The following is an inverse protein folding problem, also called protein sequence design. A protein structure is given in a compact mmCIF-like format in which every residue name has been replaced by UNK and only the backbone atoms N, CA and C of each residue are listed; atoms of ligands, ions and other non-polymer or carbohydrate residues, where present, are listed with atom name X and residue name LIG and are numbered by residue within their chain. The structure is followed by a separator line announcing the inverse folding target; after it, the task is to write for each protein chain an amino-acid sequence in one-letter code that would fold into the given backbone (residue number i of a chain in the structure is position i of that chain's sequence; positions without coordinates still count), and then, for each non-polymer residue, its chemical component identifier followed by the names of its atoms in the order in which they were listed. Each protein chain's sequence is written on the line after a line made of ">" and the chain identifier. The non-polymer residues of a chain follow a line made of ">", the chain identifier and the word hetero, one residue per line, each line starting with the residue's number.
data_IF_856780069390
#
_entry.id   IF_856780069390
#
_cell.length_a   1.000
_cell.length_b   1.000
_cell.length_c   1.000
_cell.angle_alpha   90.00
_cell.angle_beta   90.00
_cell.angle_gamma   90.00
#
_symmetry.space_group_name_H-M   'P 1'
#
loop_
_entity.id
_entity.type
_entity.pdbx_description
1 polymer ?
#
# COMPACT_ATOMS: atom_id res chain seq x y z
N UNK A 1 27.07 7.54 18.84
CA UNK A 1 26.02 8.67 18.90
C UNK A 1 24.80 7.89 19.52
N UNK A 2 24.22 8.26 21.24
CA UNK A 2 23.78 7.74 21.87
C UNK A 2 22.48 7.47 21.63
N UNK A 3 22.15 6.25 21.72
CA UNK A 3 20.56 6.00 21.67
C UNK A 3 19.91 6.37 22.53
N UNK A 4 19.14 7.05 22.58
CA UNK A 4 18.60 7.55 23.42
C UNK A 4 17.57 6.91 23.72
N UNK A 5 17.20 6.25 25.19
CA UNK A 5 16.17 5.26 25.03
C UNK A 5 14.27 5.24 24.96
N UNK A 6 14.17 4.12 24.78
CA UNK A 6 13.33 3.88 24.20
C UNK A 6 11.71 4.58 24.71
N UNK A 7 11.49 5.35 25.45
CA UNK A 7 10.72 5.67 26.57
C UNK A 7 9.96 7.27 26.38
N UNK A 8 11.03 7.90 25.56
CA UNK A 8 10.23 9.65 25.48
C UNK A 8 9.39 9.85 23.77
N UNK A 9 9.50 8.99 22.64
CA UNK A 9 8.70 9.27 21.67
C UNK A 9 7.64 7.95 21.29
N UNK A 10 7.26 7.23 22.11
CA UNK A 10 6.51 6.15 21.20
C UNK A 10 5.22 7.12 20.78
N UNK A 11 4.64 7.61 21.95
CA UNK A 11 3.48 8.67 21.03
C UNK A 11 3.58 9.00 19.66
N UNK A 12 4.71 9.44 19.51
CA UNK A 12 5.14 9.85 17.72
C UNK A 12 5.05 8.67 16.73
N UNK A 13 6.03 7.72 17.02
CA UNK A 13 5.68 6.52 16.53
C UNK A 13 4.26 6.11 16.49
N UNK A 14 3.56 5.80 17.49
CA UNK A 14 2.08 5.27 17.35
C UNK A 14 1.54 6.11 16.38
N UNK A 15 1.31 7.60 16.75
CA UNK A 15 0.62 8.92 15.75
C UNK A 15 1.21 8.78 14.58
N UNK A 16 2.65 8.38 14.23
CA UNK A 16 2.74 8.60 12.66
C UNK A 16 2.44 7.16 12.23
N UNK A 17 2.31 6.46 12.44
CA UNK A 17 2.15 4.78 12.07
C UNK A 17 0.41 4.74 11.91
N UNK A 18 -0.52 5.64 12.79
CA UNK A 18 -1.50 6.12 12.70
C UNK A 18 -2.33 6.93 11.69
N UNK A 19 -1.46 7.90 11.44
CA UNK A 19 -0.88 8.59 10.34
C UNK A 19 -1.50 8.25 8.98
N UNK A 20 -0.45 7.05 9.26
CA UNK A 20 -0.09 6.10 7.85
C UNK A 20 -1.16 5.61 7.09
N UNK A 21 -1.93 4.63 8.62
CA UNK A 21 -3.10 3.79 8.15
C UNK A 21 -4.27 4.51 7.67
N UNK A 22 -4.72 5.99 8.61
CA UNK A 22 -5.19 6.43 7.74
C UNK A 22 -5.27 7.13 7.11
N UNK A 23 -4.26 7.68 6.26
CA UNK A 23 -3.73 7.89 5.12
C UNK A 23 -4.14 7.05 3.70
N UNK A 24 -3.12 5.56 4.25
CA UNK A 24 -3.85 4.95 3.30
C UNK A 24 -4.94 3.77 3.12
N UNK A 25 -5.95 4.36 4.45
CA UNK A 25 -6.95 3.37 4.83
C UNK A 25 -7.88 4.06 3.54
N UNK A 26 -8.02 5.76 3.17
CA UNK A 26 -8.56 6.62 2.70
C UNK A 26 -8.52 6.74 1.31
N UNK A 27 -7.44 6.31 1.13
CA UNK A 27 -6.76 6.49 -0.56
C UNK A 27 -7.34 5.73 -1.44
N UNK A 28 -8.02 4.77 -1.61
CA UNK A 28 -8.77 3.66 -2.07
C UNK A 28 -10.43 4.83 -2.50
N UNK A 29 -10.71 5.25 -1.56
CA UNK A 29 -11.76 5.71 -1.84
C UNK A 29 -11.35 7.39 -2.97
N UNK A 30 -10.34 7.88 -2.58
CA UNK A 30 -10.05 9.00 -3.54
C UNK A 30 -9.79 8.58 -4.86
N UNK A 31 -9.14 7.62 -4.64
CA UNK A 31 -8.37 6.82 -5.77
C UNK A 31 -9.87 6.19 -7.06
N UNK A 32 -10.66 5.39 -6.42
CA UNK A 32 -11.62 5.65 -6.90
C UNK A 32 -12.46 6.83 -7.60
N UNK A 33 -12.79 7.64 -6.99
CA UNK A 33 -13.18 8.91 -7.55
C UNK A 33 -12.55 9.86 -8.55
N UNK A 34 -11.23 9.79 -8.55
CA UNK A 34 -10.53 9.98 -9.72
C UNK A 34 -10.31 8.96 -10.76
N UNK A 35 -10.63 7.55 -10.46
CA UNK A 35 -10.75 6.65 -11.62
C UNK A 35 -12.10 6.92 -12.86
N UNK A 36 -12.81 8.13 -12.25
CA UNK A 36 -14.24 8.21 -12.64
C UNK A 36 -13.94 9.06 -14.29
N UNK A 37 -12.88 9.67 -14.02
CA UNK A 37 -11.94 10.92 -14.85
C UNK A 37 -10.65 10.72 -15.44
N UNK A 38 -10.23 9.70 -15.12
CA UNK A 38 -8.70 9.59 -15.50
C UNK A 38 -8.45 7.97 -15.64
N UNK A 39 -7.76 7.30 -16.15
CA UNK A 39 -7.44 5.98 -16.63
C UNK A 39 -6.09 5.48 -15.58
N UNK A 40 -6.29 4.34 -14.66
CA UNK A 40 -5.10 4.11 -13.65
C UNK A 40 -3.65 4.27 -13.88
N UNK A 41 -3.79 3.88 -15.25
CA UNK A 41 -1.96 4.49 -16.10
C UNK A 41 -1.73 5.98 -15.34
N UNK A 42 -2.22 6.96 -15.80
CA UNK A 42 -2.12 8.10 -15.88
C UNK A 42 -2.01 8.51 -14.36
N UNK A 43 -3.25 8.20 -13.66
CA UNK A 43 -3.07 8.58 -12.15
C UNK A 43 -1.68 7.76 -11.46
N UNK A 44 -1.45 6.68 -11.87
CA UNK A 44 -0.35 5.95 -11.05
C UNK A 44 1.30 6.98 -11.95
N UNK A 45 1.19 7.05 -13.13
CA UNK A 45 2.02 8.30 -13.25
C UNK A 45 2.17 9.52 -12.55
N UNK A 46 1.47 10.10 -12.71
CA UNK A 46 1.40 10.98 -11.70
C UNK A 46 1.57 11.40 -10.22
N UNK A 47 1.38 9.97 -9.52
CA UNK A 47 1.33 9.85 -8.44
C UNK A 47 3.04 9.51 -7.98
N UNK A 48 3.50 8.67 -9.15
CA UNK A 48 5.01 8.77 -9.33
C UNK A 48 5.79 10.14 -9.67
N UNK A 49 5.51 10.40 -10.48
CA UNK A 49 6.24 12.51 -10.86
C UNK A 49 6.13 13.28 -9.52
N UNK A 50 4.69 13.28 -8.88
CA UNK A 50 4.90 14.17 -8.05
C UNK A 50 6.11 13.52 -6.34
N UNK A 51 5.82 12.65 -6.36
CA UNK A 51 6.58 11.78 -5.34
C UNK A 51 8.23 11.64 -5.64
N UNK A 52 8.35 11.66 -6.90
CA UNK A 52 9.69 11.92 -7.39
C UNK A 52 10.04 13.39 -7.09
N UNK A 53 9.27 14.47 -7.63
CA UNK A 53 9.81 15.72 -7.39
C UNK A 53 9.74 15.82 -5.83
N UNK A 54 9.10 15.83 -5.48
CA UNK A 54 8.94 15.97 -3.83
C UNK A 54 9.74 15.03 -3.01
N UNK A 55 10.33 14.35 -3.01
CA UNK A 55 11.04 13.11 -2.62
C UNK A 55 12.57 13.93 -2.86
N UNK A 56 12.88 13.95 -4.31
CA UNK A 56 13.87 14.78 -4.80
C UNK A 56 14.57 15.86 -4.33
N UNK A 57 14.03 16.45 -4.44
CA UNK A 57 13.58 18.06 -3.83
C UNK A 57 14.05 18.61 -2.38
N UNK A 58 13.55 17.39 -1.61
CA UNK A 58 13.69 16.66 -0.14
C UNK A 58 15.27 16.09 -0.23
N UNK A 59 15.67 15.41 -0.82
CA UNK A 59 17.00 14.65 -0.59
C UNK A 59 18.22 15.57 -1.63
N UNK A 60 17.86 16.64 -2.20
CA UNK A 60 18.61 17.66 -3.07
C UNK A 60 18.82 18.47 -1.75
N UNK A 61 18.10 18.99 -1.16
CA UNK A 61 17.88 20.05 0.03
C UNK A 61 19.05 19.72 0.66
N UNK A 62 18.75 17.73 1.10
CA UNK A 62 19.79 17.80 2.21
C UNK A 62 21.31 16.90 1.58
N UNK A 63 21.36 17.57 0.27
CA UNK A 63 22.95 16.51 0.21
C UNK A 63 22.98 15.03 -0.07
N UNK A 64 21.42 14.52 0.15
CA UNK A 64 21.28 13.24 0.53
C UNK A 64 20.93 12.41 -1.18
N UNK A 65 21.37 12.95 -2.45
CA UNK A 65 21.18 12.22 -3.62
C UNK A 65 21.56 10.96 -3.77
N UNK A 66 21.05 10.01 -4.37
CA UNK A 66 21.71 8.41 -4.97
C UNK A 66 23.04 8.58 -5.77
N UNK A 67 23.91 8.14 -5.40
CA UNK A 67 24.92 7.47 -6.59
C UNK A 67 24.87 5.86 -7.15
N UNK A 68 24.05 5.95 -7.68
CA UNK A 68 23.90 4.70 -8.31
C UNK A 68 25.34 3.73 -8.90
N UNK A 69 26.12 4.75 -9.32
CA UNK A 69 27.40 3.76 -9.96
C UNK A 69 28.17 3.00 -8.86
N UNK A 70 27.72 3.26 -7.17
CA UNK A 70 28.67 1.80 -6.61
C UNK A 70 27.54 0.50 -6.63
N UNK A 71 26.18 0.63 -6.88
CA UNK A 71 25.55 -0.26 -6.57
C UNK A 71 25.89 -1.41 -7.59
N UNK A 72 26.90 -2.13 -8.35
CA UNK A 72 27.12 -2.72 -9.45
C UNK A 72 26.30 -3.62 -10.19
N UNK A 73 26.27 -4.75 -11.10
CA UNK A 73 25.47 -5.60 -11.93
C UNK A 73 24.23 -5.59 -10.80
N UNK A 74 24.30 -6.17 -9.82
CA UNK A 74 23.65 -7.23 -9.21
C UNK A 74 22.92 -5.69 -8.68
N UNK A 75 22.88 -5.07 -7.77
CA UNK A 75 22.50 -3.39 -7.73
C UNK A 75 21.58 -3.29 -8.20
N UNK A 76 21.88 -2.83 -9.80
CA UNK A 76 21.00 -2.34 -11.15
C UNK A 76 20.17 -3.08 -11.30
N UNK A 77 20.06 -4.93 -11.16
CA UNK A 77 18.81 -5.63 -11.67
C UNK A 77 18.26 -5.64 -10.62
N UNK A 78 18.27 -5.63 -9.16
CA UNK A 78 17.33 -5.45 -7.64
C UNK A 78 16.90 -4.26 -7.90
N UNK A 79 17.56 -2.88 -8.52
CA UNK A 79 16.88 -1.97 -9.00
C UNK A 79 15.67 -1.91 -9.84
N UNK A 80 15.88 -2.68 -11.18
CA UNK A 80 15.03 -2.47 -12.19
C UNK A 80 13.99 -3.78 -11.58
N UNK A 81 13.99 -4.68 -10.80
CA UNK A 81 13.27 -5.52 -10.29
C UNK A 81 12.20 -4.84 -9.07
N UNK A 82 12.52 -4.06 -8.74
CA UNK A 82 12.31 -3.10 -7.48
C UNK A 82 11.06 -2.06 -8.15
N UNK A 83 11.84 -1.34 -9.19
CA UNK A 83 10.82 -0.87 -9.95
C UNK A 83 9.43 -1.36 -10.80
N UNK A 84 10.19 -2.24 -11.27
CA UNK A 84 8.86 -2.99 -11.93
C UNK A 84 7.74 -3.53 -11.18
N UNK A 85 8.36 -4.34 -10.01
CA UNK A 85 7.64 -4.61 -8.73
C UNK A 85 6.63 -3.68 -8.64
N UNK A 86 6.92 -2.26 -7.88
CA UNK A 86 6.30 -1.63 -7.46
C UNK A 86 5.35 -0.90 -8.94
N UNK A 87 5.88 -0.39 -9.79
CA UNK A 87 4.71 0.07 -10.83
C UNK A 87 3.71 -1.19 -10.77
N UNK A 88 3.90 -2.43 -11.00
CA UNK A 88 3.05 -3.33 -11.13
C UNK A 88 2.21 -3.10 -9.94
N UNK A 89 2.69 -2.96 -8.86
CA UNK A 89 1.66 -3.21 -7.64
C UNK A 89 0.50 -2.17 -7.89
N UNK A 90 1.17 -0.67 -7.60
CA UNK A 90 0.34 -0.01 -8.00
C UNK A 90 -0.95 0.80 -9.44
N UNK A 91 -0.50 -0.13 -9.91
CA UNK A 91 -1.42 -0.40 -11.88
C UNK A 91 -2.32 -1.43 -11.37
N UNK A 92 -2.12 -2.51 -10.92
CA UNK A 92 -2.95 -3.82 -10.60
C UNK A 92 -4.04 -3.40 -8.99
N UNK A 93 -3.04 -2.85 -8.18
CA UNK A 93 -4.19 -2.04 -7.44
C UNK A 93 -5.21 -1.08 -8.06
N UNK A 94 -4.80 0.02 -8.56
CA UNK A 94 -5.79 0.70 -9.12
C UNK A 94 -6.75 -0.10 -10.67
N UNK A 95 -6.50 -0.37 -11.19
CA UNK A 95 -7.32 -1.50 -12.30
C UNK A 95 -8.17 -2.28 -11.32
N UNK A 96 -7.73 -3.17 -10.20
CA UNK A 96 -8.51 -3.32 -9.05
C UNK A 96 -9.37 -2.98 -8.29
N UNK A 97 -9.52 -1.55 -8.44
CA UNK A 97 -10.70 -0.79 -8.16
C UNK A 97 -11.41 -0.64 -9.07
N UNK A 98 -11.32 -0.56 -10.28
CA UNK A 98 -12.31 -0.27 -11.72
C UNK A 98 -13.48 -1.45 -11.53
N UNK A 99 -12.97 -2.41 -10.70
CA UNK A 99 -13.83 -4.20 -10.71
C UNK A 99 -14.02 -4.56 -9.32
N UNK A 100 -13.34 -3.78 -8.14
CA UNK A 100 -14.47 -3.77 -6.70
C UNK A 100 -14.33 -2.75 -6.22
N UNK A 101 -14.66 -2.93 -4.93
CA UNK A 101 -15.31 -1.52 -3.86
C UNK A 101 -13.51 -1.01 -3.39
N UNK A 102 -13.47 -0.17 -2.64
CA UNK A 102 -12.12 0.45 -1.91
C UNK A 102 -12.48 -0.81 -0.52
N UNK A 103 -13.44 -0.89 -0.02
CA UNK A 103 -13.32 -2.10 1.36
C UNK A 103 -12.59 -3.31 0.68
N UNK A 104 -13.33 -3.77 -0.46
CA UNK A 104 -13.01 -5.19 -1.28
C UNK A 104 -11.31 -5.09 -1.45
N UNK A 105 -10.79 -3.95 -1.88
CA UNK A 105 -9.39 -4.29 -2.52
C UNK A 105 -8.06 -3.98 -1.26
N UNK A 106 -8.95 -3.02 -0.46
CA UNK A 106 -8.10 -2.54 1.52
C UNK A 106 -7.91 -3.53 2.00
N UNK A 107 -8.86 -4.80 2.07
CA UNK A 107 -8.99 -5.82 2.81
C UNK A 107 -8.29 -6.91 2.46
N UNK A 108 -8.12 -6.98 1.21
CA UNK A 108 -7.36 -8.18 0.63
C UNK A 108 -6.23 -7.74 0.46
N UNK A 109 -5.79 -6.50 -0.07
CA UNK A 109 -4.46 -5.97 0.08
C UNK A 109 -3.86 -6.55 1.23
N UNK A 110 -4.50 -6.41 2.68
CA UNK A 110 -4.02 -6.97 3.31
C UNK A 110 -3.15 -8.92 3.92
N UNK A 111 -2.71 -9.70 2.35
CA UNK A 111 -2.83 -10.28 2.33
C UNK A 111 -0.69 -9.93 1.85
N UNK A 112 -0.71 -8.52 1.41
CA UNK A 112 0.66 -8.30 1.09
C UNK A 112 2.40 -8.66 2.15
N UNK A 113 1.63 -8.40 3.47
CA UNK A 113 2.62 -8.19 4.57
C UNK A 113 2.80 -9.42 4.13
N UNK A 114 2.40 -10.66 4.63
CA UNK A 114 1.79 -12.27 4.57
C UNK A 114 2.85 -12.95 3.54
N UNK A 115 2.50 -12.43 2.29
CA UNK A 115 3.19 -12.88 1.00
C UNK A 115 4.92 -12.30 1.49
N UNK A 116 5.08 -10.95 1.93
CA UNK A 116 6.82 -10.51 2.15
C UNK A 116 7.25 -10.96 3.17
N UNK A 117 6.17 -11.64 4.49
CA UNK A 117 6.97 -12.70 5.47
C UNK A 117 7.49 -14.33 4.92
N UNK A 118 6.36 -14.81 3.75
CA UNK A 118 6.46 -16.20 3.43
C UNK A 118 8.20 -15.82 2.40
N UNK A 119 8.04 -14.55 1.87
CA UNK A 119 9.03 -14.03 0.81
C UNK A 119 9.91 -14.26 1.71
N UNK A 120 9.99 -13.69 3.08
CA UNK A 120 11.56 -13.91 3.51
C UNK A 120 11.69 -15.46 4.00
N UNK A 121 10.84 -15.87 4.95
CA UNK A 121 11.50 -17.39 4.88
C UNK A 121 11.66 -18.16 3.97
N UNK A 122 10.80 -18.34 2.36
CA UNK A 122 11.78 -18.63 1.18
C UNK A 122 12.97 -18.26 0.97
N UNK A 123 13.39 -16.62 0.60
CA UNK A 123 14.57 -16.13 0.30
C UNK A 123 15.42 -15.98 1.00
N UNK A 124 15.26 -15.51 2.40
CA UNK A 124 16.22 -15.48 3.73
C UNK A 124 16.21 -16.78 4.27
N UNK A 125 15.97 -17.25 4.36
CA UNK A 125 15.35 -18.30 5.46
C UNK A 125 15.12 -17.94 6.96
N UNK A 126 14.76 -16.92 6.58
CA UNK A 126 13.92 -16.45 8.36
C UNK A 126 12.99 -17.52 9.01
N UNK A 127 12.68 -18.04 9.96
CA UNK A 127 12.00 -18.35 10.88
C UNK A 127 10.38 -17.96 11.44
N UNK A 128 9.86 -18.75 10.77
CA UNK A 128 7.78 -18.32 10.90
C UNK A 128 7.98 -18.67 12.26
N UNK A 129 7.50 -18.09 13.27
CA UNK A 129 6.94 -18.77 14.38
C UNK A 129 5.77 -19.17 14.06
N UNK A 130 5.69 -20.53 15.39
CA UNK A 130 3.71 -21.11 15.35
C UNK A 130 2.52 -19.88 15.48
N UNK A 131 3.24 -18.92 16.35
CA UNK A 131 2.09 -18.02 16.45
C UNK A 131 1.99 -17.30 15.50
N UNK A 132 2.34 -16.87 14.38
CA UNK A 132 2.24 -16.19 13.05
C UNK A 132 1.79 -17.04 12.28
N UNK A 133 1.55 -18.34 11.89
CA UNK A 133 0.45 -19.04 11.46
C UNK A 133 -0.76 -19.34 11.89
N UNK A 134 -1.00 -18.92 13.34
CA UNK A 134 -2.19 -18.65 14.00
C UNK A 134 -2.79 -17.49 13.37
N UNK A 135 -1.97 -16.67 13.31
CA UNK A 135 -2.25 -15.16 12.80
C UNK A 135 -2.93 -15.39 11.56
N UNK A 136 -2.33 -16.12 10.76
CA UNK A 136 -2.09 -16.37 9.04
C UNK A 136 -4.04 -17.08 8.97
N UNK A 137 -4.17 -17.56 10.15
CA UNK A 137 -5.22 -19.35 9.60
C UNK A 137 -6.44 -17.65 10.15
N UNK A 138 -6.02 -16.71 11.14
CA UNK A 138 -7.14 -15.89 11.45
C UNK A 138 -7.19 -15.08 10.51
N UNK A 139 -6.29 -14.42 9.66
CA UNK A 139 -6.51 -13.68 8.59
C UNK A 139 -7.44 -14.64 7.26
N UNK A 140 -6.66 -15.53 6.87
CA UNK A 140 -7.51 -16.39 6.09
C UNK A 140 -9.18 -16.85 6.03
N UNK A 141 -9.37 -16.79 7.72
CA UNK A 141 -10.62 -16.89 8.25
C UNK A 141 -11.59 -15.84 8.00
N UNK A 142 -11.15 -14.91 8.29
CA UNK A 142 -11.46 -13.31 8.20
C UNK A 142 -11.46 -13.03 6.83
N UNK A 143 -10.89 -13.45 5.68
CA UNK A 143 -10.89 -13.12 4.53
C UNK A 143 -12.60 -13.93 3.52
N UNK A 144 -12.51 -15.10 4.35
CA UNK A 144 -13.52 -16.11 4.03
C UNK A 144 -14.91 -15.75 4.99
N UNK A 145 -15.06 -14.72 5.42
CA UNK A 145 -15.99 -14.37 6.14
C UNK A 145 -16.37 -12.71 5.86
N UNK A 146 -15.83 -12.13 5.54
CA UNK A 146 -15.76 -10.93 4.52
C UNK A 146 -16.70 -11.01 3.09
N UNK A 147 -16.09 -12.03 2.53
CA UNK A 147 -17.01 -12.27 1.41
C UNK A 147 -17.91 -13.51 1.63
N UNK A 148 -18.54 -13.72 2.52
CA UNK A 148 -19.62 -14.44 3.11
C UNK A 148 -20.59 -14.75 1.89
N UNK A 149 -21.64 -13.38 1.86
CA UNK A 149 -22.37 -13.10 0.55
C UNK A 149 -21.78 -13.42 -0.66
N UNK A 150 -20.45 -13.02 -0.99
CA UNK A 150 -20.30 -12.86 -2.69
C UNK A 150 -19.15 -13.91 -2.86
N UNK A 151 -19.49 -14.91 -2.49
CA UNK A 151 -18.14 -15.73 -3.02
C UNK A 151 -18.91 -16.74 -3.91
N UNK A 152 -20.26 -16.52 -4.65
CA UNK A 152 -20.39 -17.00 -5.74
C UNK A 152 -19.96 -16.28 -7.09
N UNK A 153 -19.85 -14.89 -6.93
CA UNK A 153 -19.36 -14.18 -7.98
C UNK A 153 -17.83 -13.98 -7.63
N UNK A 154 -17.05 -14.23 -6.87
CA UNK A 154 -15.66 -15.10 -6.74
C UNK A 154 -15.63 -16.19 -7.23
N UNK A 155 -16.63 -17.47 -7.71
CA UNK A 155 -16.10 -18.31 -8.60
C UNK A 155 -16.32 -18.03 -9.98
N UNK A 156 -16.65 -16.97 -10.46
CA UNK A 156 -16.71 -16.31 -11.91
C UNK A 156 -15.62 -15.44 -12.19
N UNK A 157 -14.46 -16.56 -12.54
CA UNK A 157 -13.19 -15.93 -12.96
C UNK A 157 -13.02 -15.16 -14.51
N UNK A 158 -12.29 -13.48 -14.35
CA UNK A 158 -12.38 -13.08 -15.16
C UNK A 158 -13.37 -12.05 -15.34
N UNK A 159 -14.43 -11.61 -14.60
CA UNK A 159 -15.59 -10.59 -14.40
C UNK A 159 -15.81 -9.75 -12.92
N UNK A 160 -15.88 -9.02 -13.00
CA UNK A 160 -16.59 -8.38 -11.92
C UNK A 160 -15.79 -8.00 -10.44
N UNK A 161 -16.43 -8.50 -9.43
CA UNK A 161 -15.29 -8.49 -8.12
C UNK A 161 -14.46 -9.75 -8.21
N UNK A 162 -14.73 -10.81 -8.69
CA UNK A 162 -13.74 -11.92 -9.04
C UNK A 162 -12.12 -11.59 -9.51
N UNK A 163 -12.76 -10.54 -10.72
CA UNK A 163 -11.45 -10.28 -11.18
C UNK A 163 -10.37 -9.32 -10.35
N UNK A 164 -11.18 -8.24 -9.75
CA UNK A 164 -10.75 -7.10 -9.11
C UNK A 164 -9.83 -7.77 -7.60
N UNK A 165 -10.56 -8.77 -7.35
CA UNK A 165 -9.59 -9.80 -5.79
C UNK A 165 -8.55 -10.12 -6.48
N UNK A 166 -8.76 -11.22 -7.97
CA UNK A 166 -7.74 -11.68 -8.31
C UNK A 166 -6.29 -10.59 -8.41
N UNK A 167 -6.67 -9.39 -8.97
CA UNK A 167 -5.59 -8.07 -9.73
C UNK A 167 -5.05 -7.69 -8.07
N UNK A 168 -6.01 -7.50 -7.46
CA UNK A 168 -5.63 -7.08 -5.60
C UNK A 168 -4.09 -8.01 -5.39
N UNK A 169 -4.89 -9.52 -5.20
CA UNK A 169 -3.86 -10.58 -4.87
C UNK A 169 -2.31 -10.62 -5.47
N UNK A 170 -2.56 -10.18 -6.92
CA UNK A 170 -1.75 -9.60 -7.82
C UNK A 170 -0.69 -8.65 -7.64
N UNK A 171 -1.43 -7.55 -7.01
CA UNK A 171 -0.90 -6.51 -6.69
C UNK A 171 -0.16 -6.94 -5.30
N UNK A 172 -0.65 -7.40 -4.34
CA UNK A 172 0.16 -8.28 -3.28
C UNK A 172 1.09 -8.85 -3.17
N UNK A 173 1.25 -9.42 -4.61
CA UNK A 173 2.28 -10.39 -4.74
C UNK A 173 3.77 -9.39 -5.38
N UNK A 174 2.98 -8.24 -6.14
CA UNK A 174 4.15 -7.57 -6.77
C UNK A 174 4.40 -6.64 -5.24
N UNK A 175 3.68 -6.28 -4.73
CA UNK A 175 4.53 -5.73 -3.29
C UNK A 175 5.44 -5.94 -2.59
N UNK A 176 5.06 -7.88 -1.91
CA UNK A 176 5.92 -8.31 -1.82
C UNK A 176 6.81 -8.74 -2.56
N UNK A 177 7.20 -8.94 -3.58
CA UNK A 177 8.22 -8.80 -4.57
C UNK A 177 9.11 -7.58 -4.34
N UNK A 178 8.58 -6.72 -4.49
CA UNK A 178 9.27 -5.11 -4.16
C UNK A 178 10.04 -5.01 -2.63
N UNK A 179 9.29 -5.34 -1.83
CA UNK A 179 9.58 -5.84 -0.82
C UNK A 179 11.31 -6.44 0.14
N UNK A 180 10.80 -7.43 -0.59
CA UNK A 180 12.14 -8.66 -0.76
C UNK A 180 13.18 -7.73 -1.51
N UNK A 181 12.96 -7.53 -2.73
CA UNK A 181 13.92 -6.68 -3.42
C UNK A 181 14.85 -5.16 -2.67
N UNK A 182 13.97 -4.29 -2.08
CA UNK A 182 14.03 -3.33 -0.99
C UNK A 182 14.92 -3.79 -0.03
N UNK A 183 15.06 -4.78 0.77
CA UNK A 183 15.37 -5.41 1.77
C UNK A 183 17.12 -5.56 1.37
N UNK A 184 16.99 -5.53 0.55
CA UNK A 184 18.39 -6.23 -0.51
C UNK A 184 19.15 -4.92 -0.32
N UNK A 185 18.11 -4.12 -1.21
CA UNK A 185 19.05 -2.35 -1.50
C UNK A 185 19.63 -1.61 -0.59
N UNK A 186 18.89 -2.36 0.78
CA UNK A 186 19.20 -1.16 2.19
C UNK A 186 20.42 -1.66 2.49
N UNK A 187 21.40 -2.52 1.92
CA UNK A 187 22.94 -2.91 1.96
C UNK A 187 23.53 -1.58 1.45
N UNK A 188 22.74 -0.87 0.15
CA UNK A 188 24.15 0.01 -0.31
C UNK A 188 23.31 0.90 -0.67
N UNK A 189 22.09 1.66 -0.39
CA UNK A 189 20.99 2.73 -0.03
C UNK A 189 20.28 2.74 0.96
N UNK A 190 19.90 4.52 1.11
CA UNK A 190 18.73 4.28 2.31
C UNK A 190 17.26 4.05 1.88
N UNK A 191 16.60 3.56 2.63
CA UNK A 191 15.03 3.51 2.12
C UNK A 191 14.86 5.10 0.76
N UNK A 192 14.85 5.95 1.62
CA UNK A 192 14.58 7.28 0.64
C UNK A 192 14.92 7.29 -0.61
N UNK A 193 16.46 6.63 -0.67
CA UNK A 193 17.46 6.82 -1.90
C UNK A 193 16.37 5.58 -2.99
N UNK A 194 16.17 4.49 -2.26
CA UNK A 194 15.80 3.58 -3.10
C UNK A 194 14.77 4.05 -3.52
N UNK A 195 13.50 4.58 -2.78
CA UNK A 195 11.79 5.09 -3.45
C UNK A 195 12.36 6.16 -3.86
N UNK A 196 13.12 6.81 -4.27
CA UNK A 196 13.42 7.97 -5.26
C UNK A 196 13.75 7.38 -6.55
N UNK A 197 14.96 6.69 -6.87
CA UNK A 197 15.31 5.95 -7.25
C UNK A 197 14.08 5.04 -8.38
N UNK A 198 13.74 4.21 -7.61
CA UNK A 198 12.09 3.64 -8.61
C UNK A 198 11.01 4.37 -8.81
N UNK A 199 10.86 5.69 -8.26
CA UNK A 199 10.31 6.97 -8.50
C UNK A 199 10.31 7.57 -9.78
N UNK A 200 11.90 7.92 -9.82
CA UNK A 200 12.42 8.54 -11.31
C UNK A 200 12.25 6.99 -12.69
N UNK A 201 12.66 5.92 -12.27
CA UNK A 201 12.43 4.93 -12.75
C UNK A 201 10.86 5.02 -13.56
N UNK A 202 9.66 4.51 -12.45
CA UNK A 202 8.23 4.64 -12.82
C UNK A 202 7.78 5.70 -13.54
N UNK A 203 8.35 7.35 -13.44
CA UNK A 203 8.20 8.06 -14.62
C UNK A 203 8.22 8.13 -15.44
N UNK A 204 9.40 7.61 -16.26
CA UNK A 204 10.15 7.52 -17.29
C UNK A 204 9.47 6.23 -17.86
N UNK A 205 9.26 5.21 -17.08
CA UNK A 205 8.93 4.08 -17.85
C UNK A 205 7.34 4.20 -18.13
N UNK A 206 6.43 4.47 -17.40
CA UNK A 206 5.33 4.94 -17.65
C UNK A 206 4.52 6.22 -18.25
N UNK A 207 5.93 6.47 -18.47
CA UNK A 207 5.08 7.84 -19.63
C UNK A 207 4.50 7.93 -20.84
N UNK A 208 5.44 6.62 -21.57
CA UNK A 208 4.38 6.16 -22.78
C UNK A 208 2.54 5.42 -22.92
N UNK A 209 2.61 5.17 -21.32
CA UNK A 209 1.19 5.10 -21.09
C UNK A 209 0.42 5.97 -20.89
N UNK A 210 0.74 7.04 -20.13
CA UNK A 210 -0.12 7.67 -19.61
C UNK A 210 -0.25 9.07 -20.37
N UNK A 211 -1.23 9.77 -20.38
CA UNK A 211 -1.80 11.11 -20.62
C UNK A 211 -1.83 12.14 -19.70
N UNK A 212 -0.88 12.63 -19.58
CA UNK A 212 -0.29 13.67 -18.89
C UNK A 212 -1.46 15.03 -18.72
N UNK A 213 -2.46 15.48 -19.79
CA UNK A 213 -3.38 16.19 -20.21
C UNK A 213 -4.69 16.02 -19.40
N UNK A 214 -4.64 14.30 -19.44
CA UNK A 214 -5.91 14.41 -18.85
C UNK A 214 -6.39 14.65 -17.61
N UNK A 215 -5.07 15.26 -16.96
CA UNK A 215 -5.61 16.47 -15.53
C UNK A 215 -6.23 17.12 -15.81
N UNK A 216 -6.29 18.27 -16.96
CA UNK A 216 -7.24 19.11 -17.58
C UNK A 216 -8.95 19.08 -17.49
N UNK A 217 -9.33 17.18 -17.49
CA UNK A 217 -10.36 17.31 -17.92
C UNK A 217 -11.49 16.65 -16.98
N UNK A 218 -10.45 16.76 -15.25
CA UNK A 218 -10.93 16.58 -14.10
C UNK A 218 -11.95 17.44 -13.76
N UNK A 219 -13.05 17.65 -13.01
CA UNK A 219 -13.60 18.33 -12.52
C UNK A 219 -13.46 18.93 -11.15
N UNK A 220 -14.30 19.65 -9.96
CA UNK A 220 -13.32 20.18 -8.94
C UNK A 220 -13.03 19.30 -7.70
N UNK A 221 -13.93 18.05 -7.94
CA UNK A 221 -14.25 17.00 -6.93
C UNK A 221 -12.62 16.09 -7.02
N UNK A 222 -12.74 15.61 -8.28
CA UNK A 222 -11.85 14.61 -8.90
C UNK A 222 -10.33 15.37 -9.19
N UNK A 223 -10.34 16.82 -9.01
CA UNK A 223 -8.96 17.26 -9.13
C UNK A 223 -8.50 17.23 -7.60
N UNK A 224 -9.39 17.67 -6.75
CA UNK A 224 -9.23 17.26 -4.90
C UNK A 224 -8.79 16.60 -4.15
N UNK A 225 -9.36 15.05 -4.99
CA UNK A 225 -9.15 13.98 -4.52
C UNK A 225 -7.57 13.58 -5.38
N UNK A 226 -7.48 13.63 -6.12
CA UNK A 226 -6.06 13.90 -7.06
C UNK A 226 -5.22 14.25 -6.25
N UNK A 227 -5.62 15.15 -6.18
CA UNK A 227 -4.01 16.18 -5.04
C UNK A 227 -3.71 15.65 -4.44
N UNK A 228 -4.84 15.16 -3.03
CA UNK A 228 -4.80 14.56 -2.53
C UNK A 228 -3.79 13.03 -2.71
N UNK A 229 -4.49 11.93 -3.41
CA UNK A 229 -3.92 11.15 -3.83
C UNK A 229 -2.15 11.22 -4.10
N UNK A 230 -2.08 12.46 -4.56
CA UNK A 230 -0.09 13.12 -4.70
C UNK A 230 0.30 12.78 -3.73
N UNK A 231 -0.30 13.50 -2.97
CA UNK A 231 0.22 14.01 -1.46
C UNK A 231 0.43 13.44 -0.40
N UNK A 232 -0.87 12.20 -0.82
CA UNK A 232 -1.20 10.92 0.08
C UNK A 232 0.75 10.38 -0.06
N UNK A 233 0.70 10.26 -1.24
CA UNK A 233 2.03 9.33 -1.20
C UNK A 233 3.33 9.82 -0.91
N UNK A 234 3.64 11.60 -0.41
CA UNK A 234 4.38 11.72 -0.13
C UNK A 234 4.26 11.61 1.34
N UNK A 235 3.53 12.20 1.81
CA UNK A 235 2.83 12.31 3.72
C UNK A 235 3.31 10.70 3.87
N UNK A 236 2.06 9.79 3.36
CA UNK A 236 1.71 8.92 4.34
C UNK A 236 3.17 8.04 4.30
N UNK A 237 4.06 7.71 3.08
CA UNK A 237 5.43 7.21 2.88
C UNK A 237 6.41 8.09 3.67
N UNK A 238 6.35 9.15 4.02
CA UNK A 238 7.11 9.53 5.05
C UNK A 238 6.73 10.20 6.45
N UNK A 239 5.71 9.92 7.31
CA UNK A 239 5.19 9.45 8.00
C UNK A 239 5.20 7.79 8.37
N UNK A 240 5.14 6.50 7.42
CA UNK A 240 5.89 5.50 7.71
C UNK A 240 6.85 4.96 8.17
N UNK A 241 8.07 6.17 7.13
CA UNK A 241 9.78 6.11 7.28
C UNK A 241 9.80 6.54 8.99
N UNK A 242 9.11 7.68 9.07
CA UNK A 242 9.82 8.60 10.03
C UNK A 242 9.48 7.53 11.71
N UNK A 243 7.99 6.94 11.17
CA UNK A 243 7.53 6.23 12.53
C UNK A 243 8.51 5.04 12.40
N UNK A 244 9.38 4.32 11.46
CA UNK A 244 10.26 3.35 11.90
C UNK A 244 11.68 3.82 12.44
N UNK A 245 12.32 5.19 12.74
CA UNK A 245 12.67 5.79 13.79
C UNK A 245 12.25 5.31 14.70
N UNK A 246 11.28 5.78 15.63
CA UNK A 246 10.93 5.64 16.92
C UNK A 246 10.44 3.95 16.94
N UNK A 247 10.32 3.39 16.40
CA UNK A 247 9.54 2.27 16.72
C UNK A 247 9.54 0.87 15.71
N UNK A 248 10.27 -0.32 15.98
CA UNK A 248 10.38 -1.75 15.25
C UNK A 248 9.20 -1.61 14.57
N UNK A 249 9.88 -2.44 13.49
CA UNK A 249 9.07 -2.87 11.92
C UNK A 249 7.66 -3.42 12.14
N UNK A 250 7.62 -4.14 13.53
CA UNK A 250 6.62 -4.93 14.25
C UNK A 250 5.39 -4.21 14.34
N UNK A 251 5.78 -3.34 15.20
CA UNK A 251 4.85 -2.40 15.96
C UNK A 251 3.74 -1.62 14.58
N UNK A 252 4.62 -0.65 13.71
CA UNK A 252 4.42 -0.26 12.60
C UNK A 252 3.36 -0.85 11.98
N UNK A 253 3.92 -2.31 11.05
CA UNK A 253 3.25 -3.30 10.93
C UNK A 253 1.30 -3.47 11.33
N UNK A 254 1.68 -3.38 12.92
CA UNK A 254 0.61 -3.59 13.61
C UNK A 254 -0.38 -2.67 13.26
N UNK A 255 -0.06 -1.31 13.37
CA UNK A 255 -1.05 -0.48 13.40
C UNK A 255 -1.34 0.06 11.91
N UNK A 256 -0.58 -0.32 10.83
CA UNK A 256 -0.65 0.06 9.68
C UNK A 256 -1.84 -1.37 8.81
N UNK A 257 -1.86 -2.34 9.88
CA UNK A 257 -2.99 -3.54 9.41
C UNK A 257 -4.30 -3.01 9.83
N UNK A 258 -4.63 -2.18 10.43
CA UNK A 258 -5.74 -1.47 10.92
C UNK A 258 -6.54 -0.49 9.87
N UNK A 259 -5.37 -0.09 8.60
CA UNK A 259 -5.92 0.27 7.60
C UNK A 259 -7.27 0.31 6.73
N UNK A 260 -7.96 -1.17 6.84
CA UNK A 260 -8.94 -1.61 6.31
C UNK A 260 -10.00 -0.67 7.16
N UNK A 261 -9.55 -0.56 8.37
CA UNK A 261 -11.16 -0.20 9.13
C UNK A 261 -11.29 1.44 8.96
N UNK A 262 -10.41 1.79 8.50
CA UNK A 262 -10.50 3.54 8.12
C UNK A 262 -11.37 3.20 7.17
N UNK A 263 -11.30 2.37 5.76
CA UNK A 263 -12.19 2.72 4.41
C UNK A 263 -13.33 2.03 4.88
N UNK A 264 -13.23 1.52 5.65
CA UNK A 264 -15.37 1.20 6.22
C UNK A 264 -15.71 1.82 6.68
N UNK A 265 -14.82 2.68 8.01
CA UNK A 265 -15.82 3.87 8.46
C UNK A 265 -15.71 4.70 7.38
N UNK A 266 -14.87 4.95 6.29
CA UNK A 266 -14.85 6.70 5.87
C UNK A 266 -16.24 5.97 4.57
N UNK A 267 -16.22 4.83 4.16
CA UNK A 267 -17.32 4.34 3.27
C UNK A 267 -18.54 4.47 3.91
N UNK A 268 -18.74 3.95 5.28
CA UNK A 268 -19.83 3.91 6.17
C UNK A 268 -20.26 5.81 6.23
N UNK A 269 -19.64 6.30 6.68
CA UNK A 269 -19.63 7.71 6.62
C UNK A 269 -19.91 8.48 5.80
N UNK A 270 -19.50 8.67 4.71
CA UNK A 270 -19.83 8.96 3.11
C UNK A 270 -21.64 8.44 2.93
N UNK A 271 -21.63 7.11 2.85
CA UNK A 271 -22.97 6.59 2.82
C UNK A 271 -23.67 7.11 3.96
N UNK A 272 -23.72 7.25 4.61
CA UNK A 272 -24.45 8.07 5.21
C UNK A 272 -25.20 8.84 5.79
N UNK A 273 -23.84 10.14 5.51
CA UNK A 273 -24.14 11.41 4.96
C UNK A 273 -24.60 11.77 3.36
N UNK A 274 -25.10 10.50 2.80
CA UNK A 274 -25.73 10.88 1.64
C UNK A 274 -24.97 11.35 0.60
N UNK A 275 -23.84 11.68 0.73
CA UNK A 275 -22.50 12.42 -0.17
C UNK A 275 -22.38 11.48 -2.01
N UNK A 276 -23.01 10.59 -2.22
CA UNK A 276 -22.72 9.93 -3.40
C UNK A 276 -21.52 10.09 -4.20
N UNK A 277 -20.43 10.14 -3.85
CA UNK A 277 -18.95 10.24 -4.13
C UNK A 277 -18.74 8.89 -4.43
N UNK A 278 -18.79 7.54 -4.20
CA UNK A 278 -19.01 6.18 -4.20
C UNK A 278 -19.55 5.60 -3.86
N UNK A 279 -20.40 4.43 -4.84
CA UNK A 279 -21.26 4.03 -4.62
C UNK A 279 -21.57 2.85 -3.56
N UNK A 280 -22.61 2.77 -3.07
CA UNK A 280 -22.64 1.81 -1.24
C UNK A 280 -22.26 0.83 -1.78
N UNK A 281 -20.99 -0.07 -0.78
CA UNK A 281 -20.51 -1.34 -0.21
C UNK A 281 -21.48 -2.36 0.14
N UNK A 282 -22.53 -1.74 1.03
CA UNK A 282 -23.57 -3.17 1.21
C UNK A 282 -23.27 -3.90 2.26
N UNK A 283 -22.38 -3.45 2.74
CA UNK A 283 -21.26 -4.46 3.89
C UNK A 283 -22.63 -4.88 4.99
N UNK A 284 -22.15 -6.31 5.24
CA UNK A 284 -23.40 -7.26 6.09
C UNK A 284 -22.40 -6.99 7.34
N UNK A 285 -22.94 -7.72 8.28
CA UNK A 285 -22.42 -7.62 9.99
C UNK A 285 -21.24 -8.70 9.92
N UNK A 286 -21.06 -9.48 8.80
CA UNK A 286 -20.23 -11.24 8.96
C UNK A 286 -19.08 -10.60 7.85
N UNK A 287 -19.26 -9.26 6.66
CA UNK A 287 -18.35 -9.10 6.79
C UNK A 287 -17.53 -7.85 7.35
N UNK A 288 -17.94 -7.53 7.87
CA UNK A 288 -17.08 -5.93 9.28
C UNK A 288 -16.55 -7.21 10.18
N UNK A 289 -17.64 -8.31 10.59
CA UNK A 289 -16.45 -8.78 11.49
C UNK A 289 -15.47 -9.87 10.96
N UNK A 290 -15.25 -9.93 9.38
CA UNK A 290 -14.22 -10.71 9.06
C UNK A 290 -12.83 -9.98 8.39
N UNK A 291 -13.67 -8.42 8.12
CA UNK A 291 -12.35 -7.16 7.85
C UNK A 291 -12.00 -7.05 9.81
N UNK A 292 -12.51 -7.14 10.50
CA UNK A 292 -11.91 -7.21 11.65
C UNK A 292 -10.81 -8.30 12.17
N UNK A 293 -11.40 -9.67 12.12
CA UNK A 293 -10.36 -10.74 11.95
C UNK A 293 -9.07 -10.86 11.14
N UNK A 294 -9.27 -9.96 10.18
CA UNK A 294 -8.62 -10.06 8.59
C UNK A 294 -7.20 -8.90 8.99
N UNK A 295 -7.66 -8.14 10.44
CA UNK A 295 -6.80 -6.71 10.57
C UNK A 295 -6.20 -7.08 11.75
N UNK A 296 -7.00 -7.79 12.47
CA UNK A 296 -6.27 -8.81 14.13
C UNK A 296 -5.65 -10.62 13.64
N UNK A 297 -5.77 -10.49 12.54
CA UNK A 297 -4.83 -12.18 11.63
C UNK A 297 -3.74 -11.12 11.36
N UNK A 298 -3.43 -9.77 10.89
CA UNK A 298 -2.54 -8.98 10.15
C UNK A 298 -1.29 -8.96 11.35
N UNK A 299 -2.35 -8.27 12.36
CA UNK A 299 -1.44 -7.60 13.46
C UNK A 299 -0.97 -8.49 14.24
N UNK A 300 -1.35 -9.95 14.76
CA UNK A 300 -0.86 -10.99 14.87
C UNK A 300 0.46 -11.50 14.24
N UNK A 301 0.43 -11.66 13.14
CA UNK A 301 1.36 -12.16 12.15
C UNK A 301 2.51 -11.03 12.54
N UNK A 302 1.94 -9.52 12.48
CA UNK A 302 3.65 -8.33 12.68
C UNK A 302 3.84 -8.70 14.24
N UNK A 303 3.05 -8.82 15.04
CA UNK A 303 3.66 -8.75 16.97
C UNK A 303 4.35 -10.03 16.97
N UNK A 304 3.77 -11.34 16.78
CA UNK A 304 3.96 -12.31 17.62
C UNK A 304 5.18 -13.02 16.40
N UNK A 305 6.17 -12.38 16.24
CA UNK A 305 7.82 -13.00 15.66
C UNK A 305 8.54 -13.69 17.37
N UNK A 306 8.60 -14.95 17.44
CA UNK A 306 9.15 -15.53 18.83
C UNK A 306 10.61 -14.68 18.47
#
# INVERSE_FOLDING_TARGET
>A
MGMTGPSANWRLGFTLSLTTAALWGVLPIALKVVLEGMDAYTIVWWRFAAAMAGLGAFLAWRGALPRIRGAGRAGLVLLAVATATLIGNFVLYLVALDHATPSVTQVVIQLAPLLLLAGGVLVFREHFARAQWVGFAVLAAGLLLFFNDRLPELARPGEGIGLGVALTVAAAVSWALYGLAQKQLLRHFTAQQVLWIIYVGATVLMLPAADPYAVAELNGLQLGMFAFCCLNTLAAYGAFVESLYFWDVSRVSAVLATAPLFTIGAMWIIERAGLGIVAAEGLNALSVAGALMVVGGSMACALLRG
#
